data_IF_983190508042
#
_entry.id   IF_983190508042
#
_cell.length_a   1.000
_cell.length_b   1.000
_cell.length_c   1.000
_cell.angle_alpha   90.00
_cell.angle_beta   90.00
_cell.angle_gamma   90.00
#
_symmetry.space_group_name_H-M   'P 1'
#
loop_
_entity.id
_entity.type
_entity.pdbx_description
1 polymer ?
#
# COMPACT_ATOMS: atom_id res chain seq x y z
N UNK A 1 -29.87 18.53 8.23
CA UNK A 1 -28.94 19.00 8.01
C UNK A 1 -28.11 17.64 7.20
N UNK A 2 -27.46 17.65 5.86
CA UNK A 2 -26.60 16.45 5.97
C UNK A 2 -25.01 16.85 6.70
N UNK A 3 -24.69 15.96 7.37
CA UNK A 3 -23.49 15.99 7.45
C UNK A 3 -22.15 15.53 7.05
N UNK A 4 -22.05 16.56 6.02
CA UNK A 4 -20.78 16.83 4.72
C UNK A 4 -19.47 15.84 5.80
N UNK A 5 -19.48 14.93 5.55
CA UNK A 5 -18.14 14.25 5.79
C UNK A 5 -16.79 15.32 4.83
N UNK A 6 -15.66 15.45 6.17
CA UNK A 6 -14.29 16.41 5.62
C UNK A 6 -13.48 15.68 5.29
N UNK A 7 -12.74 16.12 3.94
CA UNK A 7 -11.95 15.65 3.27
C UNK A 7 -10.89 14.49 4.51
N UNK A 8 -10.24 14.95 5.37
CA UNK A 8 -9.41 14.33 6.42
C UNK A 8 -10.60 13.58 6.91
N UNK A 9 -11.83 13.39 6.99
CA UNK A 9 -12.61 12.28 7.61
C UNK A 9 -12.73 10.91 6.75
N UNK A 10 -13.01 11.52 5.17
CA UNK A 10 -12.99 10.50 3.97
C UNK A 10 -11.75 9.89 3.96
N UNK A 11 -10.88 10.73 4.49
CA UNK A 11 -8.85 9.86 3.82
C UNK A 11 -8.67 9.30 5.33
N UNK A 12 -9.57 9.24 6.40
CA UNK A 12 -9.75 8.08 7.68
C UNK A 12 -10.23 7.19 7.50
N UNK A 13 -11.25 7.45 7.56
CA UNK A 13 -12.36 5.99 7.08
C UNK A 13 -11.63 5.37 5.98
N UNK A 14 -11.60 5.70 4.61
CA UNK A 14 -10.98 4.85 3.54
C UNK A 14 -9.63 4.02 3.86
N UNK A 15 -8.49 5.27 4.71
CA UNK A 15 -7.29 4.70 4.76
C UNK A 15 -7.35 3.21 5.69
N UNK A 16 -8.35 3.64 6.75
CA UNK A 16 -8.56 2.36 7.70
C UNK A 16 -9.03 0.88 7.29
N UNK A 17 -10.19 1.35 6.83
CA UNK A 17 -10.84 0.13 6.15
C UNK A 17 -10.14 -0.37 5.13
N UNK A 18 -8.76 -0.12 4.42
CA UNK A 18 -8.22 -0.57 3.61
C UNK A 18 -7.34 -1.12 3.81
N UNK A 19 -6.19 -0.67 4.97
CA UNK A 19 -5.38 -1.00 5.76
C UNK A 19 -5.50 -2.21 6.72
N UNK A 20 -6.71 -2.47 7.01
CA UNK A 20 -7.27 -3.47 8.12
C UNK A 20 -8.07 -4.81 7.27
N UNK A 21 -8.14 -4.57 5.84
CA UNK A 21 -8.29 -5.03 4.85
C UNK A 21 -7.17 -6.04 4.28
N UNK A 22 -6.14 -5.31 4.14
CA UNK A 22 -4.93 -5.64 3.86
C UNK A 22 -4.42 -6.70 4.65
N UNK A 23 -4.27 -6.13 5.92
CA UNK A 23 -3.88 -6.69 6.77
C UNK A 23 -4.03 -8.06 6.96
N UNK A 24 -6.15 -8.03 6.98
CA UNK A 24 -6.71 -9.53 6.98
C UNK A 24 -6.37 -10.21 6.26
N UNK A 25 -5.94 -9.78 4.75
CA UNK A 25 -5.70 -10.48 3.54
C UNK A 25 -4.12 -11.35 3.84
N UNK A 26 -3.16 -10.30 4.14
CA UNK A 26 -1.77 -10.85 4.59
C UNK A 26 -1.86 -11.95 5.60
N UNK A 27 -2.77 -12.35 6.89
CA UNK A 27 -3.13 -12.90 7.73
C UNK A 27 -3.38 -14.41 7.46
N UNK A 28 -4.74 -14.68 6.18
CA UNK A 28 -5.43 -15.27 5.64
C UNK A 28 -4.16 -16.20 4.27
N UNK A 29 -2.88 -15.48 3.65
CA UNK A 29 -2.06 -15.72 2.97
C UNK A 29 -0.88 -16.61 3.78
N UNK A 30 -0.92 -16.40 5.21
CA UNK A 30 -0.05 -16.68 6.40
C UNK A 30 -0.02 -18.24 6.32
N UNK A 31 -2.25 -18.49 6.16
CA UNK A 31 -2.39 -19.91 6.50
C UNK A 31 -1.71 -20.72 5.50
N UNK A 32 -1.44 -20.30 4.24
CA UNK A 32 -0.89 -21.41 2.90
C UNK A 32 0.26 -21.63 3.60
N UNK A 33 1.47 -21.62 4.92
CA UNK A 33 2.22 -22.15 5.38
C UNK A 33 1.95 -23.40 5.55
N UNK A 34 0.65 -24.12 5.88
CA UNK A 34 0.62 -25.52 6.27
C UNK A 34 0.75 -26.11 5.05
N UNK A 35 2.18 -26.35 5.24
CA UNK A 35 2.67 -27.83 4.24
C UNK A 35 1.88 -29.14 4.58
N UNK A 36 1.39 -29.47 5.32
CA UNK A 36 0.44 -30.78 4.92
C UNK A 36 -0.74 -30.51 4.02
N UNK A 37 -1.48 -29.58 3.73
CA UNK A 37 -2.52 -28.57 3.43
C UNK A 37 -2.11 -28.14 1.66
N UNK A 38 -1.12 -27.63 1.86
CA UNK A 38 -0.20 -27.47 0.65
C UNK A 38 0.94 -27.44 -0.21
N UNK A 39 1.14 -27.75 -1.24
CA UNK A 39 2.94 -28.03 -1.47
C UNK A 39 3.46 -26.83 -1.97
N UNK A 40 4.52 -26.01 -1.97
CA UNK A 40 5.18 -25.19 -2.39
C UNK A 40 6.45 -25.33 -1.82
N UNK A 41 7.11 -24.56 -3.44
CA UNK A 41 8.52 -24.39 -3.11
C UNK A 41 9.02 -23.42 -2.46
N UNK A 42 10.25 -23.24 -1.66
CA UNK A 42 11.13 -21.31 -1.61
C UNK A 42 10.70 -20.61 -2.55
N UNK A 43 11.07 -21.00 -3.86
CA UNK A 43 10.73 -20.29 -4.76
C UNK A 43 8.99 -19.27 -4.95
N UNK A 44 8.48 -20.36 -4.72
CA UNK A 44 7.13 -19.56 -4.96
C UNK A 44 6.70 -18.57 -3.67
N UNK A 45 7.06 -18.62 -2.56
CA UNK A 45 6.98 -18.17 -1.36
C UNK A 45 7.65 -17.27 -1.43
N UNK A 46 8.96 -16.81 -2.00
CA UNK A 46 10.09 -15.33 -2.43
C UNK A 46 9.10 -14.86 -3.35
N UNK A 47 8.62 -15.02 -4.64
CA UNK A 47 7.68 -14.75 -5.76
C UNK A 47 6.50 -13.40 -5.27
N UNK A 48 5.87 -14.56 -4.34
CA UNK A 48 4.50 -13.94 -3.77
C UNK A 48 4.66 -12.59 -3.06
N UNK A 49 6.06 -12.92 -1.79
CA UNK A 49 6.02 -11.49 -1.17
C UNK A 49 7.04 -10.34 -2.14
N UNK A 50 7.65 -11.07 -3.06
CA UNK A 50 8.22 -9.73 -3.62
C UNK A 50 7.44 -8.86 -4.38
N UNK A 51 6.52 -9.74 -4.84
CA UNK A 51 5.17 -9.02 -5.40
C UNK A 51 4.29 -8.00 -4.27
N UNK A 52 4.62 -8.60 -3.47
CA UNK A 52 3.62 -7.60 -2.05
C UNK A 52 4.54 -6.24 -2.31
N UNK A 53 5.68 -6.89 -2.03
CA UNK A 53 6.72 -5.55 -1.30
C UNK A 53 6.68 -4.68 -2.77
N UNK A 54 6.93 -4.84 -3.44
CA UNK A 54 6.57 -4.38 -5.29
C UNK A 54 5.90 -3.02 -5.12
N UNK A 55 4.63 -3.49 -4.31
CA UNK A 55 3.29 -2.86 -4.62
C UNK A 55 3.14 -2.16 -3.30
N UNK A 56 3.75 -2.42 -2.14
CA UNK A 56 3.84 -1.27 -1.03
C UNK A 56 5.09 -0.74 -1.22
N UNK A 57 6.06 -0.51 -1.90
CA UNK A 57 6.44 0.20 -2.56
C UNK A 57 6.18 1.24 -3.29
N UNK A 58 5.37 1.02 -4.15
CA UNK A 58 4.92 1.58 -5.17
C UNK A 58 3.93 2.66 -4.71
N UNK A 59 2.84 1.88 -3.74
CA UNK A 59 2.29 2.73 -2.48
C UNK A 59 2.68 3.79 -1.95
N UNK A 60 3.96 3.51 -1.08
CA UNK A 60 4.58 4.71 -0.34
C UNK A 60 4.91 5.38 -1.55
N UNK A 61 5.43 5.40 -2.88
CA UNK A 61 6.04 6.10 -3.23
C UNK A 61 4.92 7.09 -3.96
N UNK A 62 4.08 7.42 -3.82
CA UNK A 62 2.72 8.39 -4.15
C UNK A 62 2.32 9.04 -3.24
N UNK A 63 2.87 8.73 -2.07
CA UNK A 63 2.87 9.88 -0.76
C UNK A 63 4.10 10.49 -0.63
N UNK A 64 4.81 10.44 -1.36
CA UNK A 64 6.01 11.57 -1.77
C UNK A 64 5.98 12.35 -2.12
N UNK A 65 5.36 12.17 -3.56
CA UNK A 65 5.59 13.01 -4.73
C UNK A 65 4.54 13.84 -4.40
N UNK A 66 5.18 15.11 -3.05
CA UNK A 66 4.80 16.19 -2.90
C UNK A 66 6.02 17.08 -2.87
N UNK A 67 7.23 17.18 -3.40
CA UNK A 67 7.67 18.72 -3.46
C UNK A 67 8.22 18.83 -4.94
N UNK A 68 8.36 17.98 -6.10
CA UNK A 68 8.84 18.55 -7.18
C UNK A 68 8.21 20.18 -7.94
N UNK A 69 7.95 21.18 -6.64
CA UNK A 69 7.98 22.79 -7.43
C UNK A 69 9.66 22.92 -7.68
N UNK A 70 9.55 22.53 -9.39
CA UNK A 70 10.56 23.13 -10.49
C UNK A 70 10.33 24.54 -9.94
N UNK A 71 11.60 24.75 -9.19
CA UNK A 71 12.22 26.24 -8.95
C UNK A 71 11.89 26.64 -10.31
N UNK A 72 11.70 27.68 -10.62
CA UNK A 72 11.29 28.78 -11.40
C UNK A 72 12.63 28.94 -11.75
N UNK A 73 13.05 28.70 -12.67
CA UNK A 73 14.45 29.14 -13.17
C UNK A 73 14.33 30.47 -13.73
N UNK A 74 15.04 31.26 -12.85
CA UNK A 74 15.80 32.55 -13.21
C UNK A 74 16.67 32.96 -13.80
N UNK A 75 17.55 33.76 -15.19
CA UNK A 75 18.44 34.34 -15.53
C UNK A 75 18.34 35.48 -14.70
N UNK A 76 18.86 35.81 -14.25
CA UNK A 76 20.07 37.14 -13.82
C UNK A 76 20.74 37.37 -14.49
N UNK A 77 20.38 38.76 -15.13
CA UNK A 77 20.88 39.85 -15.84
C UNK A 77 22.39 39.95 -15.15
#
# INVERSE_FOLDING_TARGET
MENVESKRDKFIRIAEARTNKIISMIQLLGNCSNQSSYDYTEKDVSDIFNAIDKELKLARQKFNTTDDKLTKFKLNR
#
